data_IF_629483103515
#
_entry.id   IF_629483103515
#
_cell.length_a   1.000
_cell.length_b   1.000
_cell.length_c   1.000
_cell.angle_alpha   90.00
_cell.angle_beta   90.00
_cell.angle_gamma   90.00
#
_symmetry.space_group_name_H-M   'P 1'
#
loop_
_entity.id
_entity.type
_entity.pdbx_description
1 polymer ?
#
# COMPACT_ATOMS: atom_id res chain seq x y z
N UNK A 1 -15.22 9.90 7.90
CA UNK A 1 -15.23 8.66 8.29
C UNK A 1 -14.93 8.23 9.74
N UNK A 2 -15.82 6.66 10.46
CA UNK A 2 -15.48 6.78 11.70
C UNK A 2 -13.82 6.08 11.45
N UNK A 3 -12.79 6.67 12.23
CA UNK A 3 -11.53 6.32 12.87
C UNK A 3 -10.60 6.87 11.36
N UNK A 4 -10.90 7.77 10.70
CA UNK A 4 -10.35 8.37 9.54
C UNK A 4 -9.75 7.19 8.94
N UNK A 5 -10.56 5.89 8.41
CA UNK A 5 -9.67 4.89 7.96
C UNK A 5 -10.80 4.19 7.11
N UNK A 6 -10.67 3.59 6.18
CA UNK A 6 -11.60 2.91 4.95
C UNK A 6 -11.53 1.27 5.75
N UNK A 7 -10.99 1.04 6.30
CA UNK A 7 -11.14 -0.29 6.94
C UNK A 7 -10.03 -0.26 8.60
N UNK A 8 -10.45 -1.29 9.49
CA UNK A 8 -10.18 -0.95 10.70
C UNK A 8 -8.94 -1.46 11.26
N UNK A 9 -8.01 -1.94 10.41
CA UNK A 9 -6.41 -2.47 10.68
C UNK A 9 -5.44 -1.21 9.65
N UNK A 10 -5.90 -0.25 9.70
CA UNK A 10 -4.93 1.28 8.82
C UNK A 10 -4.90 1.79 10.33
N UNK A 11 -5.71 1.62 11.40
CA UNK A 11 -6.34 2.07 12.54
C UNK A 11 -5.32 2.23 13.29
N UNK A 12 -4.68 0.80 13.22
CA UNK A 12 -3.09 0.77 14.22
C UNK A 12 -3.75 0.25 16.06
N UNK A 13 -4.75 -0.05 15.87
CA UNK A 13 -5.46 -0.28 17.40
C UNK A 13 -4.54 -1.15 17.94
N UNK A 14 -4.17 -2.03 17.58
CA UNK A 14 -3.42 -3.60 17.69
C UNK A 14 -1.82 -3.41 18.27
N UNK A 15 -1.63 -2.14 17.49
CA UNK A 15 0.41 -2.05 17.84
C UNK A 15 0.01 -0.52 18.43
N UNK A 16 1.54 -0.41 18.99
CA UNK A 16 1.58 1.05 19.39
C UNK A 16 2.33 1.74 18.03
N UNK A 17 1.69 3.03 18.04
CA UNK A 17 2.09 4.04 16.83
C UNK A 17 1.00 4.61 16.42
N UNK A 18 1.23 5.60 15.30
CA UNK A 18 0.38 5.90 14.26
C UNK A 18 0.17 5.96 13.36
N UNK A 19 -0.95 5.15 12.89
CA UNK A 19 -0.97 4.99 10.74
C UNK A 19 0.32 5.92 9.94
N UNK A 20 0.58 5.24 9.24
CA UNK A 20 1.55 5.31 8.54
C UNK A 20 0.82 6.21 7.19
N UNK A 21 0.69 7.40 6.76
CA UNK A 21 0.45 7.59 5.17
C UNK A 21 1.29 7.00 4.09
N UNK A 22 0.93 6.43 3.29
CA UNK A 22 1.94 5.34 2.46
C UNK A 22 1.55 6.98 1.03
N UNK A 23 2.72 7.34 0.26
CA UNK A 23 3.05 8.45 -0.49
C UNK A 23 3.25 7.38 -2.01
N UNK A 24 3.80 6.40 -2.32
CA UNK A 24 4.48 5.65 -2.99
C UNK A 24 4.37 4.55 -2.83
N UNK A 25 4.51 3.51 -4.01
CA UNK A 25 5.21 1.64 -4.25
C UNK A 25 5.94 1.50 -5.19
N UNK A 26 6.74 0.82 -5.05
CA UNK A 26 7.43 0.17 -6.58
C UNK A 26 8.40 -1.03 -5.99
N UNK A 27 7.55 -2.35 -6.31
CA UNK A 27 8.19 -3.62 -6.36
C UNK A 27 7.67 -3.94 -4.62
N UNK A 28 8.72 -4.18 -3.92
CA UNK A 28 8.71 -4.71 -2.64
C UNK A 28 9.15 -3.41 -1.30
N UNK A 29 9.12 -2.13 -2.30
CA UNK A 29 9.46 -0.61 -1.58
C UNK A 29 8.27 0.40 -1.70
N UNK A 30 8.20 0.84 -0.03
CA UNK A 30 6.90 1.72 -0.42
C UNK A 30 7.51 3.25 0.55
N UNK A 31 7.19 4.64 -0.17
CA UNK A 31 7.86 5.31 0.86
C UNK A 31 6.32 5.99 1.42
N UNK A 32 6.71 6.40 2.66
CA UNK A 32 5.50 7.43 3.40
C UNK A 32 5.66 8.86 3.24
N UNK A 33 5.01 9.82 3.24
CA UNK A 33 4.69 11.11 3.11
C UNK A 33 5.39 11.93 4.14
N UNK A 34 6.38 10.78 5.06
CA UNK A 34 7.18 11.09 6.24
C UNK A 34 8.72 11.11 5.84
N UNK A 35 8.52 10.74 4.77
CA UNK A 35 10.13 10.58 3.67
C UNK A 35 10.62 9.45 3.99
N UNK A 36 10.19 8.64 4.72
CA UNK A 36 10.59 7.33 5.29
C UNK A 36 10.33 6.21 4.40
N UNK A 37 11.39 5.36 3.92
CA UNK A 37 11.50 4.24 3.03
C UNK A 37 11.07 2.60 3.87
N UNK A 38 10.35 1.86 3.33
CA UNK A 38 9.85 0.58 4.06
C UNK A 38 9.66 -0.57 2.88
N UNK A 39 10.55 -1.77 3.82
CA UNK A 39 10.29 -2.59 2.70
C UNK A 39 8.60 -3.08 2.91
N UNK A 40 7.85 -3.52 2.09
CA UNK A 40 6.41 -4.43 2.49
C UNK A 40 6.21 -5.58 2.67
N UNK A 41 6.02 -6.00 3.54
CA UNK A 41 5.71 -7.46 3.88
C UNK A 41 4.04 -7.47 4.43
N UNK A 42 3.40 -6.14 4.48
CA UNK A 42 2.21 -6.36 4.39
C UNK A 42 1.52 -7.32 3.13
N UNK A 43 1.88 -6.48 2.24
CA UNK A 43 1.30 -6.66 0.07
C UNK A 43 0.28 -6.88 0.28
N UNK A 44 -0.89 -5.67 0.41
CA UNK A 44 -2.17 -5.16 0.73
C UNK A 44 -2.73 -6.60 0.89
N UNK A 45 -2.08 -7.38 2.09
CA UNK A 45 -3.02 -8.42 2.61
C UNK A 45 -3.66 -9.31 1.51
N UNK A 46 -2.23 -9.16 0.76
CA UNK A 46 -2.34 -10.56 0.09
C UNK A 46 -2.44 -10.53 -1.64
N UNK A 47 -2.36 -9.34 -2.13
CA UNK A 47 -2.75 -8.98 -3.93
C UNK A 47 -1.62 -8.69 -4.45
N UNK A 48 -0.53 -8.44 -3.39
CA UNK A 48 0.77 -7.83 -4.21
C UNK A 48 1.86 -8.90 -4.11
N UNK A 49 1.59 -10.25 -4.23
CA UNK A 49 2.41 -11.21 -4.92
C UNK A 49 3.62 -11.15 -5.90
N UNK A 50 3.60 -10.13 -6.25
CA UNK A 50 4.40 -9.92 -7.44
C UNK A 50 4.95 -8.47 -7.28
N UNK A 51 5.19 -7.38 -6.04
CA UNK A 51 5.28 -6.52 -6.08
C UNK A 51 4.41 -5.25 -6.52
N UNK A 52 4.28 -4.24 -6.22
CA UNK A 52 3.10 -2.94 -6.56
C UNK A 52 4.05 -2.23 -7.85
N UNK A 53 2.97 -2.02 -8.37
CA UNK A 53 2.72 -0.96 -9.64
C UNK A 53 4.01 -1.83 -10.66
N UNK A 54 3.62 -3.09 -10.66
CA UNK A 54 4.43 -4.19 -11.86
C UNK A 54 4.31 -3.45 -13.39
N UNK A 55 5.18 -3.62 -13.97
CA UNK A 55 5.05 -2.63 -15.53
C UNK A 55 4.03 -3.85 -16.03
N UNK A 56 4.16 -4.81 -16.17
CA UNK A 56 3.15 -5.57 -16.80
C UNK A 56 1.45 -5.32 -16.76
N UNK A 57 1.20 -5.95 -15.12
CA UNK A 57 0.17 -4.99 -14.93
C UNK A 57 -0.32 -3.61 -15.10
N UNK A 58 0.48 -3.11 -15.04
CA UNK A 58 0.47 -1.57 -15.44
C UNK A 58 0.11 -1.50 -17.28
N UNK A 59 1.15 -1.96 -17.56
CA UNK A 59 0.62 -1.93 -19.15
C UNK A 59 -0.46 -2.94 -19.74
N UNK A 60 -1.13 -3.83 -18.99
CA UNK A 60 -2.49 -4.62 -19.30
C UNK A 60 -3.56 -3.57 -18.52
N UNK A 61 -3.33 -2.72 -17.31
CA UNK A 61 -4.53 -2.53 -16.84
C UNK A 61 -5.13 -1.24 -17.88
N UNK A 62 -5.23 -0.53 -18.55
CA UNK A 62 -6.03 0.05 -19.42
C UNK A 62 -6.58 -0.10 -20.48
N UNK A 63 -6.13 -1.68 -20.98
CA UNK A 63 -7.11 -2.04 -22.00
C UNK A 63 -8.26 -3.06 -21.35
N UNK A 64 -8.13 -3.48 -19.65
CA UNK A 64 -9.62 -3.70 -19.09
C UNK A 64 -10.13 -2.92 -18.87
N UNK A 65 -10.29 -1.41 -18.84
CA UNK A 65 -11.08 -0.74 -18.52
C UNK A 65 -11.06 0.94 -19.43
N UNK A 66 -11.51 0.43 -20.70
CA UNK A 66 -11.83 0.82 -21.99
C UNK A 66 -12.72 0.61 -22.49
#
# INVERSE_FOLDING_TARGET
MPGDVNCPVPAFESVTGQPIVMDSFKGFHMSGIDGNEYFDYVGSWGPVIIGHAEDEVLFFLPIFYS
#
